data_IF_543778905916
#
_entry.id   IF_543778905916
#
_cell.length_a   1.000
_cell.length_b   1.000
_cell.length_c   1.000
_cell.angle_alpha   90.00
_cell.angle_beta   90.00
_cell.angle_gamma   90.00
#
_symmetry.space_group_name_H-M   'P 1'
#
loop_
_entity.id
_entity.type
_entity.pdbx_description
1 polymer ?
#
# COMPACT_ATOMS: atom_id res chain seq x y z
N UNK A 1 4.63 24.58 -3.07
CA UNK A 1 4.40 23.41 -1.78
C UNK A 1 6.16 23.40 -1.24
N UNK A 2 6.18 22.99 0.44
CA UNK A 2 7.36 22.75 0.77
C UNK A 2 7.72 20.94 0.78
N UNK A 3 9.04 20.66 0.47
CA UNK A 3 9.55 19.83 0.12
C UNK A 3 8.77 18.38 1.25
N UNK A 4 8.67 18.89 2.72
CA UNK A 4 8.02 17.97 3.74
C UNK A 4 6.46 17.80 3.07
N UNK A 5 5.73 18.89 2.51
CA UNK A 5 4.22 19.03 2.32
C UNK A 5 4.33 18.01 1.26
N UNK A 6 5.31 17.81 -0.16
CA UNK A 6 5.81 16.69 -1.69
C UNK A 6 5.70 15.86 -0.53
N UNK A 7 6.68 15.44 0.51
CA UNK A 7 6.59 13.82 0.90
C UNK A 7 5.03 12.99 1.63
N UNK A 8 4.69 14.29 2.28
CA UNK A 8 3.45 14.51 2.67
C UNK A 8 2.31 13.60 1.77
N UNK A 9 2.43 14.31 1.10
CA UNK A 9 1.55 13.78 -0.36
C UNK A 9 1.70 12.72 -0.75
N UNK A 10 3.11 12.22 -1.75
CA UNK A 10 3.63 11.09 -1.43
C UNK A 10 3.14 10.02 -0.88
N UNK A 11 3.08 9.81 0.39
CA UNK A 11 3.14 9.11 1.91
C UNK A 11 1.02 8.83 1.88
N UNK A 12 0.58 9.98 1.49
CA UNK A 12 -0.84 9.80 1.41
C UNK A 12 -1.42 8.86 0.20
N UNK A 13 -0.87 9.43 -1.20
CA UNK A 13 -0.85 8.26 -2.11
C UNK A 13 -0.72 6.88 -2.06
N UNK A 14 0.37 6.50 -0.91
CA UNK A 14 0.67 5.38 -0.80
C UNK A 14 -0.52 4.93 -0.14
N UNK A 15 -0.96 5.42 0.80
CA UNK A 15 -1.89 4.63 2.05
C UNK A 15 -3.15 4.65 1.30
N UNK A 16 -3.38 5.25 0.13
CA UNK A 16 -4.77 5.06 -0.76
C UNK A 16 -3.92 3.93 -1.44
N UNK A 17 -3.40 3.91 -2.10
CA UNK A 17 -3.00 2.87 -3.05
C UNK A 17 -2.65 1.47 -2.44
N UNK A 18 -2.67 1.57 -1.33
CA UNK A 18 -2.20 0.05 -0.63
C UNK A 18 -3.80 -0.49 -0.02
N UNK A 19 -4.43 0.23 0.38
CA UNK A 19 -6.35 -0.06 0.66
C UNK A 19 -6.81 -0.47 -0.47
N UNK A 20 -6.68 0.29 -2.01
CA UNK A 20 -6.98 0.51 -3.19
C UNK A 20 -6.86 -1.49 -3.93
N UNK A 21 -5.06 -1.45 -3.82
CA UNK A 21 -4.84 -2.58 -4.33
C UNK A 21 -5.49 -3.78 -3.52
N UNK A 22 -5.16 -3.65 -2.34
CA UNK A 22 -5.82 -5.19 -1.22
C UNK A 22 -7.17 -5.49 -1.73
N UNK A 23 -8.07 -4.23 -2.18
CA UNK A 23 -9.37 -4.42 -2.55
C UNK A 23 -9.67 -4.29 -3.51
N UNK A 24 -8.76 -4.66 -4.69
CA UNK A 24 -9.44 -4.20 -6.51
C UNK A 24 -10.13 -6.21 -6.89
N UNK A 25 -9.45 -6.96 -5.72
CA UNK A 25 -9.66 -8.52 -6.37
C UNK A 25 -11.56 -8.71 -6.05
N UNK A 26 -11.41 -8.17 -5.08
CA UNK A 26 -13.16 -8.60 -4.19
C UNK A 26 -13.93 -7.89 -4.67
N UNK A 27 -13.72 -6.97 -5.98
CA UNK A 27 -14.71 -6.68 -6.72
C UNK A 27 -14.35 -7.39 -8.11
N UNK A 28 -13.29 -7.62 -8.93
CA UNK A 28 -12.86 -8.27 -9.97
C UNK A 28 -13.35 -9.79 -9.74
N UNK A 29 -13.40 -10.37 -8.81
CA UNK A 29 -13.64 -11.61 -9.08
C UNK A 29 -14.56 -12.18 -9.42
N UNK A 30 -16.20 -11.70 -9.57
CA UNK A 30 -17.05 -12.44 -10.53
C UNK A 30 -16.35 -12.36 -11.75
N UNK A 31 -16.40 -11.15 -12.49
CA UNK A 31 -15.36 -11.03 -13.73
C UNK A 31 -14.43 -11.88 -14.09
N UNK A 32 -13.58 -12.30 -12.67
CA UNK A 32 -12.28 -12.80 -13.77
C UNK A 32 -12.53 -14.41 -13.70
N UNK A 33 -13.36 -14.72 -12.86
CA UNK A 33 -14.40 -15.99 -12.78
C UNK A 33 -15.02 -16.60 -13.79
N UNK A 34 -15.88 -15.37 -14.19
CA UNK A 34 -16.61 -15.86 -15.42
C UNK A 34 -15.71 -16.08 -17.11
N UNK A 35 -14.84 -15.00 -16.94
CA UNK A 35 -13.80 -15.48 -17.82
C UNK A 35 -12.95 -16.45 -18.01
N UNK A 36 -12.93 -17.27 -16.66
CA UNK A 36 -12.01 -18.80 -16.78
C UNK A 36 -13.38 -20.01 -16.94
N UNK A 37 -14.52 -19.48 -16.97
CA UNK A 37 -15.56 -20.85 -17.44
C UNK A 37 -16.34 -20.97 -16.15
N UNK A 38 -15.75 -20.46 -15.13
CA UNK A 38 -16.96 -20.62 -13.99
C UNK A 38 -18.08 -19.86 -14.22
N UNK A 39 -19.47 -20.78 -13.65
CA UNK A 39 -20.16 -19.98 -14.15
C UNK A 39 -21.27 -19.76 -12.98
N UNK A 40 -22.58 -18.65 -12.95
CA UNK A 40 -23.56 -18.20 -13.36
C UNK A 40 -23.04 -17.36 -11.23
N UNK A 41 -23.47 -17.61 -10.00
CA UNK A 41 -23.95 -16.60 -8.81
C UNK A 41 -22.65 -17.57 -7.85
N UNK A 42 -22.42 -18.51 -8.37
CA UNK A 42 -21.03 -19.53 -7.41
C UNK A 42 -19.73 -18.65 -8.03
N UNK A 43 -19.51 -18.19 -9.27
CA UNK A 43 -18.25 -17.55 -9.62
C UNK A 43 -17.52 -16.27 -8.28
N UNK A 44 -17.91 -15.87 -7.44
CA UNK A 44 -17.68 -15.12 -6.30
C UNK A 44 -17.54 -16.27 -5.34
N UNK A 45 -18.02 -17.28 -4.49
CA UNK A 45 -17.82 -17.65 -3.93
C UNK A 45 -16.59 -18.75 -4.40
N UNK A 46 -16.24 -19.16 -5.52
CA UNK A 46 -15.09 -19.48 -5.78
C UNK A 46 -14.12 -19.44 -5.82
N UNK A 47 -14.04 -17.53 -5.96
CA UNK A 47 -12.95 -16.81 -6.75
C UNK A 47 -12.18 -16.65 -5.60
N UNK A 48 -13.03 -15.73 -4.42
CA UNK A 48 -12.62 -15.35 -3.63
C UNK A 48 -11.50 -16.14 -2.44
N UNK A 49 -11.83 -17.64 -2.28
CA UNK A 49 -10.43 -17.67 -1.23
C UNK A 49 -9.04 -17.52 -2.09
N UNK A 50 -9.04 -17.35 -3.49
CA UNK A 50 -7.67 -17.14 -3.92
C UNK A 50 -7.31 -15.66 -3.84
N UNK A 51 -7.89 -14.74 -3.00
CA UNK A 51 -7.34 -13.44 -2.08
C UNK A 51 -6.51 -13.79 -1.21
N UNK A 52 -7.20 -14.99 -0.35
CA UNK A 52 -6.57 -14.87 0.91
C UNK A 52 -4.88 -14.86 1.05
N UNK A 53 -4.47 -15.58 0.06
CA UNK A 53 -2.56 -15.20 0.22
C UNK A 53 -2.42 -13.78 0.52
N UNK A 54 -2.94 -13.56 -0.27
CA UNK A 54 -2.66 -11.59 -0.19
C UNK A 54 -2.35 -11.03 0.89
N UNK A 55 -3.79 -11.47 1.76
CA UNK A 55 -3.99 -11.18 3.27
C UNK A 55 -3.16 -11.79 4.07
N UNK A 56 -2.94 -12.88 3.77
CA UNK A 56 -1.38 -13.89 4.97
C UNK A 56 -0.46 -12.85 4.54
N UNK A 57 0.27 -12.77 3.53
CA UNK A 57 1.07 -12.30 3.39
C UNK A 57 1.57 -10.73 3.53
N UNK A 58 0.39 -10.30 3.19
CA UNK A 58 0.12 -8.84 3.38
C UNK A 58 0.58 -8.47 5.31
N UNK A 59 -0.11 -9.48 6.23
CA UNK A 59 0.27 -9.61 7.50
C UNK A 59 2.01 -9.83 7.96
N UNK A 60 1.96 -11.08 7.44
CA UNK A 60 3.26 -11.83 7.97
C UNK A 60 4.17 -11.06 6.93
N UNK A 61 4.66 -10.12 6.36
CA UNK A 61 5.64 -9.94 5.59
C UNK A 61 5.95 -8.06 5.84
N UNK A 62 4.88 -7.53 7.02
CA UNK A 62 5.19 -6.41 7.19
C UNK A 62 6.30 -6.33 8.41
N UNK A 63 6.39 -7.21 9.61
CA UNK A 63 8.12 -6.90 10.27
C UNK A 63 9.06 -7.46 9.72
N UNK A 64 8.89 -7.89 8.63
CA UNK A 64 10.16 -7.78 7.83
C UNK A 64 10.31 -6.88 6.95
N UNK A 65 9.43 -6.27 6.18
CA UNK A 65 9.38 -5.34 5.83
C UNK A 65 10.56 -4.02 6.92
N UNK A 66 9.03 -4.19 7.93
CA UNK A 66 10.02 -2.80 9.15
C UNK A 66 11.20 -3.26 8.92
N UNK A 67 12.08 -4.29 9.66
CA UNK A 67 13.71 -4.29 9.41
C UNK A 67 14.34 -4.21 8.49
N UNK A 68 13.75 -4.51 7.00
CA UNK A 68 14.79 -4.06 5.83
C UNK A 68 14.75 -2.67 5.76
N UNK A 69 13.94 -2.11 6.37
CA UNK A 69 13.70 -0.75 6.00
C UNK A 69 14.09 0.22 7.03
N UNK A 70 14.56 0.16 8.28
CA UNK A 70 15.36 0.04 9.23
C UNK A 70 16.85 0.08 8.97
N UNK A 71 16.75 -1.18 8.31
CA UNK A 71 18.98 -1.29 8.54
C UNK A 71 19.18 -0.81 6.61
N UNK A 72 18.22 -0.81 5.57
CA UNK A 72 18.36 0.04 4.44
C UNK A 72 18.48 1.66 4.14
N UNK A 73 16.91 1.81 3.84
CA UNK A 73 16.50 2.82 3.58
C UNK A 73 14.76 3.20 4.04
N UNK A 74 14.35 4.05 4.36
CA UNK A 74 12.66 4.44 4.96
C UNK A 74 12.51 4.47 3.20
N UNK A 75 13.27 5.47 2.32
CA UNK A 75 13.10 6.35 1.14
C UNK A 75 12.96 5.13 -0.40
N UNK A 76 13.67 4.19 0.01
CA UNK A 76 13.71 3.54 -0.93
C UNK A 76 12.89 2.17 -0.80
N UNK A 77 12.24 1.92 0.64
CA UNK A 77 11.28 0.60 0.53
C UNK A 77 9.83 1.52 0.01
N UNK A 78 9.88 2.56 0.07
CA UNK A 78 9.08 3.34 -0.40
C UNK A 78 8.39 3.36 -1.87
N UNK A 79 9.66 3.23 -2.36
CA UNK A 79 9.93 3.01 -3.93
C UNK A 79 9.66 2.11 -4.47
N UNK A 80 10.22 0.84 -3.78
CA UNK A 80 9.76 -0.71 -4.16
C UNK A 80 8.31 -0.72 -4.05
N UNK A 81 7.50 -0.79 -2.65
CA UNK A 81 6.21 -0.46 -2.34
C UNK A 81 5.48 0.24 -3.46
N UNK A 82 5.63 1.10 -4.18
CA UNK A 82 4.77 1.69 -5.16
C UNK A 82 4.89 1.08 -6.41
N UNK A 83 6.65 0.47 -6.85
CA UNK A 83 6.98 0.11 -8.05
C UNK A 83 6.37 -1.45 -7.87
N UNK A 84 6.66 -2.19 -6.74
CA UNK A 84 6.21 -3.85 -6.31
C UNK A 84 5.05 -4.11 -6.78
N UNK A 85 3.98 -3.18 -5.78
CA UNK A 85 3.04 -3.18 -6.14
C UNK A 85 1.78 -3.07 -7.30
N UNK A 86 2.58 -2.20 -7.67
CA UNK A 86 2.20 -1.85 -9.41
C UNK A 86 2.39 -2.86 -10.63
N UNK A 87 3.55 -3.36 -10.80
CA UNK A 87 4.20 -4.24 -11.45
C UNK A 87 3.16 -5.16 -10.87
N UNK A 88 3.45 -5.85 -9.82
CA UNK A 88 2.61 -7.24 -9.57
C UNK A 88 1.05 -7.14 -9.42
N UNK A 89 0.59 -6.25 -9.91
CA UNK A 89 -0.87 -5.53 -10.09
C UNK A 89 -0.50 -6.22 -11.69
N UNK A 90 -0.19 -5.66 -12.94
CA UNK A 90 -0.03 -5.89 -13.90
C UNK A 90 0.05 -6.80 -14.03
N UNK A 91 1.36 -8.00 -13.49
CA UNK A 91 1.53 -9.42 -13.70
C UNK A 91 0.10 -10.22 -13.33
N UNK A 92 -0.90 -9.98 -12.24
CA UNK A 92 -1.94 -10.13 -12.04
C UNK A 92 -3.20 -10.15 -13.14
N UNK A 93 -2.95 -9.16 -13.54
CA UNK A 93 -3.72 -9.38 -15.34
C UNK A 93 -3.40 -10.08 -16.36
N UNK A 94 -2.23 -10.64 -16.00
CA UNK A 94 -2.09 -11.43 -17.08
C UNK A 94 -2.76 -12.97 -17.00
N UNK A 95 -3.21 -13.42 -15.70
CA UNK A 95 -3.70 -14.56 -15.22
C UNK A 95 -4.47 -15.24 -16.34
N UNK A 96 -4.06 -16.67 -16.19
CA UNK A 96 -5.58 -17.36 -17.78
C UNK A 96 -6.15 -18.20 -16.17
N UNK A 97 -5.94 -18.26 -15.36
CA UNK A 97 -6.67 -19.27 -14.26
C UNK A 97 -6.44 -18.75 -13.05
N UNK A 98 -7.12 -19.04 -12.07
CA UNK A 98 -7.30 -18.73 -10.60
C UNK A 98 -6.13 -19.06 -9.66
N UNK A 99 -5.48 -20.22 -9.51
CA UNK A 99 -3.92 -20.22 -9.24
C UNK A 99 -2.98 -19.41 -9.43
N UNK A 100 -2.90 -18.73 -10.91
CA UNK A 100 -2.46 -17.35 -11.47
C UNK A 100 -2.53 -16.27 -10.87
N UNK A 101 -3.74 -16.10 -10.56
CA UNK A 101 -4.09 -14.81 -9.92
C UNK A 101 -3.74 -15.07 -8.47
N UNK A 102 -3.87 -16.02 -7.63
CA UNK A 102 -3.81 -16.56 -6.05
C UNK A 102 -1.99 -15.90 -5.99
N UNK A 103 -0.73 -16.70 -6.62
CA UNK A 103 0.01 -15.95 -6.93
C UNK A 103 0.14 -14.88 -6.98
N UNK A 104 -0.22 -13.50 -8.36
CA UNK A 104 -0.10 -12.58 -8.29
C UNK A 104 -0.42 -11.84 -7.41
N UNK A 105 -1.53 -12.10 -6.41
CA UNK A 105 -2.30 -10.85 -5.56
C UNK A 105 -1.35 -11.82 -4.43
N UNK A 106 -0.97 -13.08 -4.19
CA UNK A 106 0.24 -13.22 -3.48
C UNK A 106 1.47 -12.47 -3.39
N UNK A 107 2.01 -12.14 -3.93
CA UNK A 107 3.55 -11.04 -4.44
C UNK A 107 2.65 -9.66 -4.28
N UNK A 108 1.44 -9.36 -4.65
CA UNK A 108 0.82 -8.07 -4.55
C UNK A 108 0.79 -7.91 -3.35
N UNK A 109 0.65 -9.07 -1.89
CA UNK A 109 0.45 -8.46 -1.00
C UNK A 109 1.80 -8.49 0.21
N UNK A 110 2.89 -9.07 -0.70
CA UNK A 110 4.55 -8.74 -0.31
C UNK A 110 4.65 -7.98 -0.06
N UNK A 111 4.44 -7.03 -1.02
CA UNK A 111 4.48 -5.55 -1.76
C UNK A 111 4.30 -4.23 -0.79
N UNK A 112 2.36 -4.90 -0.30
CA UNK A 112 1.65 -4.01 -0.13
C UNK A 112 1.66 -4.15 1.34
N UNK A 113 2.49 -5.04 2.87
CA UNK A 113 2.85 -5.28 3.63
C UNK A 113 3.75 -4.04 3.98
N UNK A 114 5.21 -3.22 2.39
CA UNK A 114 6.07 -2.69 3.01
C UNK A 114 5.16 -1.17 3.64
N UNK A 115 3.86 -0.51 3.42
CA UNK A 115 3.40 0.82 3.30
C UNK A 115 3.14 0.58 5.02
N UNK A 116 2.82 0.57 5.62
CA UNK A 116 1.68 0.03 7.05
C UNK A 116 3.37 0.63 7.96
N UNK A 117 4.60 -0.18 7.90
CA UNK A 117 5.41 -0.07 8.92
C UNK A 117 5.97 0.84 8.33
N UNK A 118 6.59 1.06 7.27
CA UNK A 118 7.56 1.97 6.54
C UNK A 118 6.87 3.55 6.22
N UNK A 119 5.64 3.84 5.44
CA UNK A 119 4.81 4.88 5.33
C UNK A 119 4.42 5.71 6.93
N UNK A 120 3.48 5.09 7.48
CA UNK A 120 3.33 5.52 8.46
C UNK A 120 4.21 5.79 9.98
N UNK A 121 5.46 4.91 9.71
CA UNK A 121 6.90 5.61 10.46
C UNK A 121 7.16 7.08 10.06
N UNK A 122 7.40 6.79 8.54
CA UNK A 122 7.79 8.21 7.87
C UNK A 122 6.91 9.40 7.99
N UNK A 123 5.14 9.24 7.96
CA UNK A 123 4.30 9.85 8.54
C UNK A 123 4.57 11.10 10.04
N UNK A 124 4.71 10.32 11.03
CA UNK A 124 4.95 10.47 12.21
C UNK A 124 6.63 11.38 12.38
N UNK A 125 7.28 11.09 11.70
CA UNK A 125 8.96 11.65 11.91
C UNK A 125 9.11 12.86 11.01
N UNK A 126 7.79 13.36 10.33
CA UNK A 126 7.58 14.26 9.80
C UNK A 126 7.73 15.58 10.47
N UNK A 127 7.75 15.28 11.73
CA UNK A 127 7.60 16.47 12.74
C UNK A 127 6.22 17.08 13.25
N UNK A 128 6.25 18.40 13.82
CA UNK A 128 4.97 18.98 13.41
C UNK A 128 3.77 18.43 14.66
N UNK A 129 2.69 18.56 13.94
CA UNK A 129 1.20 18.28 14.60
C UNK A 129 1.07 16.93 14.09
N UNK A 130 1.70 15.66 14.43
CA UNK A 130 1.88 14.35 14.61
C UNK A 130 0.25 13.53 14.04
N UNK A 131 -0.12 14.24 15.20
CA UNK A 131 -1.96 13.50 15.32
C UNK A 131 -2.55 13.95 13.84
N UNK A 132 -2.28 15.77 13.45
CA UNK A 132 -2.68 15.83 12.43
C UNK A 132 -2.57 15.11 11.16
N UNK A 133 -1.20 15.05 11.04
CA UNK A 133 -0.53 14.18 10.03
C UNK A 133 -1.07 13.00 9.54
N UNK A 134 -1.36 11.93 10.37
CA UNK A 134 -1.43 10.63 11.10
C UNK A 134 -3.37 10.73 10.43
N UNK A 135 -4.30 11.73 10.73
CA UNK A 135 -5.16 11.86 10.87
C UNK A 135 -5.57 11.77 9.17
N UNK A 136 -5.03 13.16 8.42
CA UNK A 136 -4.92 13.26 7.11
C UNK A 136 -4.09 12.01 6.36
N UNK A 137 -3.14 11.09 6.72
CA UNK A 137 -2.96 9.67 5.90
C UNK A 137 -4.37 9.09 6.08
N UNK A 138 -4.70 8.98 7.57
CA UNK A 138 -6.15 7.69 7.72
C UNK A 138 -6.59 8.28 6.97
N UNK A 139 -7.20 9.49 6.17
CA UNK A 139 -8.26 10.02 5.66
C UNK A 139 -8.17 9.55 3.85
N UNK A 140 -6.94 9.30 3.58
CA UNK A 140 -6.49 8.41 2.78
C UNK A 140 -6.26 7.45 2.48
N UNK A 141 -6.27 6.65 3.05
CA UNK A 141 -6.16 5.01 3.39
C UNK A 141 -7.97 4.75 3.16
N UNK A 142 -8.89 5.37 4.15
CA UNK A 142 -9.77 5.01 4.14
C UNK A 142 -10.86 5.82 2.56
N UNK A 143 -10.14 6.67 2.07
CA UNK A 143 -10.79 7.02 0.46
C UNK A 143 -9.78 5.86 -0.42
N UNK A 144 -8.46 5.04 0.27
CA UNK A 144 -8.46 4.06 -1.14
C UNK A 144 -9.40 2.87 -0.48
N UNK A 145 -9.86 2.44 0.09
CA UNK A 145 -11.17 1.78 0.62
C UNK A 145 -11.96 2.11 -0.36
N UNK A 146 -13.07 3.00 -0.18
CA UNK A 146 -14.04 3.32 -0.73
C UNK A 146 -13.81 3.78 -2.44
N UNK A 147 -12.87 3.73 -2.69
CA UNK A 147 -12.30 3.77 -4.12
C UNK A 147 -12.05 2.81 -5.07
N UNK A 148 -11.57 1.74 -3.92
CA UNK A 148 -11.59 0.56 -4.36
C UNK A 148 -12.79 -0.57 -5.01
N UNK A 149 -13.97 -0.60 -4.61
CA UNK A 149 -15.24 -0.89 -5.25
C UNK A 149 -15.90 0.01 -6.45
N UNK A 150 -15.70 1.50 -6.77
CA UNK A 150 -16.17 2.49 -7.70
C UNK A 150 -15.12 2.56 -8.78
N UNK A 151 -13.53 2.49 -8.47
CA UNK A 151 -13.15 2.25 -9.47
C UNK A 151 -12.71 1.22 -10.39
N UNK A 152 -13.39 0.14 -9.42
CA UNK A 152 -12.99 -1.40 -10.13
C UNK A 152 -14.55 -1.50 -11.09
N UNK A 153 -15.57 -1.22 -10.07
CA UNK A 153 -17.05 -1.64 -10.67
C UNK A 153 -17.16 -0.73 -12.00
N UNK A 154 -16.04 0.99 -11.91
CA UNK A 154 -16.50 1.69 -12.86
C UNK A 154 -15.93 0.89 -14.21
N UNK A 155 -14.90 0.62 -14.62
CA UNK A 155 -13.84 0.08 -14.80
C UNK A 155 -14.34 -1.46 -15.83
N UNK A 156 -14.98 -2.12 -14.77
CA UNK A 156 -15.62 -3.61 -15.49
C UNK A 156 -16.93 -3.28 -16.43
N UNK A 157 -17.57 -1.91 -15.90
CA UNK A 157 -19.35 -1.63 -16.49
C UNK A 157 -18.56 -1.22 -18.13
N UNK A 158 -16.94 -1.10 -18.57
CA UNK A 158 -16.80 -0.56 -19.87
C UNK A 158 -15.57 -1.32 -20.35
N UNK A 159 -15.22 -2.17 -19.66
CA UNK A 159 -14.25 -3.00 -20.32
C UNK A 159 -13.56 -4.09 -19.21
N UNK A 160 -12.81 -5.16 -19.95
CA UNK A 160 -11.92 -6.58 -18.96
C UNK A 160 -11.78 -6.08 -17.49
N UNK A 161 -12.15 -7.51 -16.30
CA UNK A 161 -11.49 -7.04 -15.16
C UNK A 161 -10.02 -6.73 -15.08
N UNK A 162 -9.24 -7.17 -16.23
CA UNK A 162 -7.56 -6.61 -16.15
C UNK A 162 -7.13 -5.95 -16.39
N UNK A 163 -8.30 -4.41 -16.54
CA UNK A 163 -7.72 -3.29 -16.53
C UNK A 163 -7.80 -3.24 -15.73
N UNK A 164 -8.92 -2.97 -14.53
CA UNK A 164 -8.98 -3.02 -12.95
C UNK A 164 -7.83 -3.20 -12.53
N UNK A 165 -6.57 -4.11 -13.12
CA UNK A 165 -5.47 -4.44 -12.05
C UNK A 165 -4.08 -3.35 -13.29
N UNK A 166 -3.97 -2.97 -14.35
CA UNK A 166 -3.62 -2.61 -15.17
C UNK A 166 -3.42 -1.12 -14.98
N UNK A 167 -4.94 -0.49 -15.13
CA UNK A 167 -4.50 1.17 -14.91
C UNK A 167 -4.51 1.59 -13.49
N UNK A 168 -4.29 1.04 -12.06
CA UNK A 168 -3.69 1.47 -10.90
C UNK A 168 -2.68 1.02 -11.07
N UNK A 169 -2.18 -0.15 -11.28
CA UNK A 169 -0.49 -0.42 -11.35
C UNK A 169 0.67 0.66 -12.47
N UNK A 170 0.36 0.81 -13.30
CA UNK A 170 1.02 1.76 -13.95
C UNK A 170 0.68 2.93 -13.31
N UNK A 171 -0.55 3.61 -13.01
CA UNK A 171 -0.12 4.63 -12.02
C UNK A 171 0.82 4.87 -10.88
N UNK A 172 0.60 3.34 -9.85
CA UNK A 172 1.48 3.50 -8.89
C UNK A 172 3.28 3.88 -9.20
N UNK A 173 2.62 2.83 -10.36
CA UNK A 173 4.63 2.94 -10.86
C UNK A 173 5.46 4.27 -11.06
N UNK A 174 4.06 4.85 -12.21
CA UNK A 174 4.53 6.54 -11.96
C UNK A 174 4.72 7.09 -11.03
N UNK A 175 4.37 6.89 -9.63
CA UNK A 175 4.28 7.86 -8.71
C UNK A 175 5.69 7.34 -8.31
N UNK A 176 5.92 6.19 -7.97
CA UNK A 176 7.19 4.89 -7.57
C UNK A 176 8.21 6.12 -8.13
N UNK A 177 8.45 6.10 -9.34
CA UNK A 177 9.78 6.59 -10.35
C UNK A 177 9.49 8.25 -9.67
N UNK A 178 8.12 9.07 -9.74
CA UNK A 178 8.48 10.17 -9.18
C UNK A 178 8.77 10.28 -7.86
N UNK A 179 8.61 9.24 -6.85
CA UNK A 179 9.09 9.23 -5.60
C UNK A 179 10.34 9.36 -5.66
N UNK A 180 10.71 8.18 -6.33
CA UNK A 180 12.78 8.09 -6.28
C UNK A 180 12.99 9.41 -6.94
N UNK A 181 12.76 10.11 -7.94
CA UNK A 181 13.39 10.86 -8.63
C UNK A 181 13.11 12.38 -7.19
N UNK A 182 12.22 12.67 -6.68
CA UNK A 182 11.99 13.55 -5.78
C UNK A 182 12.99 13.43 -4.09
N UNK A 183 13.24 12.11 -3.81
CA UNK A 183 13.64 11.50 -2.98
C UNK A 183 15.79 11.58 -2.94
N UNK A 184 16.11 11.03 -4.59
CA UNK A 184 17.24 11.27 -4.71
C UNK A 184 17.75 13.16 -5.37
N UNK A 185 16.96 14.01 -5.78
CA UNK A 185 17.43 15.23 -5.40
C UNK A 185 17.03 15.89 -4.56
N UNK A 186 17.12 15.38 -3.24
CA UNK A 186 17.50 15.55 -1.84
C UNK A 186 15.99 16.34 -1.21
N UNK A 187 14.84 16.49 -1.65
CA UNK A 187 13.44 16.54 -1.25
C UNK A 187 13.14 15.75 -0.19
N UNK A 188 13.38 14.76 -0.06
CA UNK A 188 13.57 13.44 0.88
C UNK A 188 13.70 13.36 1.84
N UNK A 189 14.80 14.08 2.22
CA UNK A 189 15.67 14.01 3.50
C UNK A 189 14.75 14.69 4.85
N UNK A 190 14.63 13.45 6.32
CA UNK A 190 13.95 13.72 6.60
C UNK A 190 14.44 14.95 7.57
N UNK A 191 13.48 16.12 7.91
CA UNK A 191 14.17 17.07 9.13
C UNK A 191 15.11 16.20 10.33
N UNK A 192 16.24 17.26 10.32
CA UNK A 192 17.01 16.86 11.55
C UNK A 192 16.18 16.53 12.51
N UNK A 193 15.91 15.72 13.60
CA UNK A 193 15.09 15.79 14.92
C UNK A 193 16.22 17.04 15.71
N UNK A 194 15.23 17.65 16.22
CA UNK A 194 15.68 18.51 17.41
C UNK A 194 15.68 18.05 18.28
N UNK A 195 16.66 18.81 19.19
CA UNK A 195 17.65 17.78 20.50
C UNK A 195 16.24 17.83 21.56
N UNK A 196 15.28 18.75 21.08
CA UNK A 196 13.89 18.34 22.27
C UNK A 196 12.86 17.36 21.61
N UNK A 197 13.42 16.64 20.69
CA UNK A 197 12.42 15.40 19.90
C UNK A 197 13.22 14.54 20.78
N UNK A 198 14.30 14.46 20.48
CA UNK A 198 15.54 13.05 20.55
C UNK A 198 15.19 13.37 22.34
N UNK A 199 15.31 14.38 23.67
CA UNK A 199 14.77 13.98 24.50
C UNK A 199 13.10 13.55 24.75
N UNK A 200 12.15 13.34 23.84
CA UNK A 200 10.85 12.85 24.04
C UNK A 200 10.49 11.38 23.66
N UNK A 201 11.80 10.94 23.16
CA UNK A 201 11.68 9.59 22.98
C UNK A 201 12.05 8.39 23.72
N UNK A 202 12.52 9.43 24.76
CA UNK A 202 13.17 8.29 25.94
C UNK A 202 11.73 8.16 26.54
N UNK A 203 11.33 6.81 26.86
CA UNK A 203 10.60 6.50 28.09
C UNK A 203 10.31 7.46 29.09
N UNK A 204 9.92 7.86 29.61
CA UNK A 204 9.34 9.12 30.99
C UNK A 204 9.55 7.72 32.27
N UNK A 205 10.93 8.11 33.22
CA UNK A 205 11.29 7.29 34.29
C UNK A 205 10.27 6.73 34.83
N UNK A 206 9.10 5.93 34.75
CA UNK A 206 8.18 5.65 35.37
C UNK A 206 7.28 4.65 35.23
N UNK A 207 7.04 4.56 34.22
CA UNK A 207 5.99 3.40 32.88
C UNK A 207 6.37 1.95 33.52
N UNK A 208 7.23 1.89 34.09
CA UNK A 208 7.45 0.27 35.37
C UNK A 208 7.13 0.24 36.26
N UNK A 209 6.55 1.59 37.05
CA UNK A 209 5.83 1.54 37.98
C UNK A 209 4.41 1.58 37.96
N UNK A 210 3.90 1.83 36.72
CA UNK A 210 2.60 1.39 36.41
C UNK A 210 1.70 0.02 35.85
N UNK A 211 2.91 -1.15 35.92
CA UNK A 211 2.47 -2.33 35.39
C UNK A 211 2.65 -3.29 36.80
N UNK A 212 2.92 -2.74 37.78
CA UNK A 212 2.81 -3.76 39.15
C UNK A 212 1.52 -3.06 40.19
#
# INVERSE_FOLDING_TARGET
MSAQQLRLLFLNFGHFADHLFMLIFAKAAVSAGLAFGLAGEGAYAEMIPYGLPSLILFGACAPIAAHIADKWSRNAMIVVFFIGIGFTSIMTSLSTGPIEIAIGLAALGVFAAIYHPVGITMVIEGGGRVGWRLGVNGVWGNMGVAAAPLITGFILAIYDWRLAFVLPGIISMLIGFSYWFFAYTGGAKAPEATAREKAHVGFAPGWQRALI
#
